data_IF_545445907633
#
_entry.id   IF_545445907633
#
_cell.length_a   1.000
_cell.length_b   1.000
_cell.length_c   1.000
_cell.angle_alpha   90.00
_cell.angle_beta   90.00
_cell.angle_gamma   90.00
#
_symmetry.space_group_name_H-M   'P 1'
#
loop_
_entity.id
_entity.type
_entity.pdbx_description
1 polymer ?
#
# COMPACT_ATOMS: atom_id res chain seq x y z
N UNK A 1 -1.87 13.60 -5.90
CA UNK A 1 -3.04 14.22 -5.00
C UNK A 1 -3.62 12.75 -3.87
N UNK A 2 -3.33 13.64 -2.66
CA UNK A 2 -3.96 12.84 -1.48
C UNK A 2 -5.02 12.39 -1.35
N UNK A 3 -5.56 11.03 -1.58
CA UNK A 3 -6.55 10.27 -1.72
C UNK A 3 -6.61 9.52 -0.78
N UNK A 4 -7.88 9.83 0.42
CA UNK A 4 -8.12 8.58 1.24
C UNK A 4 -8.79 7.70 0.59
N UNK A 5 -8.73 6.20 0.31
CA UNK A 5 -9.60 5.23 0.13
C UNK A 5 -9.17 4.00 0.98
N UNK A 6 -10.13 2.97 0.28
CA UNK A 6 -10.15 1.52 1.28
C UNK A 6 -10.15 0.87 0.16
N UNK A 7 -8.76 -0.47 0.53
CA UNK A 7 -8.92 -1.33 -0.31
C UNK A 7 -8.65 -2.37 0.46
N UNK A 8 -8.26 -3.78 -0.50
CA UNK A 8 -8.43 -5.13 0.06
C UNK A 8 -6.58 -5.48 -0.64
N UNK A 9 -5.71 -6.02 -0.09
CA UNK A 9 -4.74 -6.14 0.00
C UNK A 9 -4.72 -7.33 -0.90
N UNK A 10 -4.26 -7.76 -2.34
CA UNK A 10 -3.91 -8.90 -2.94
C UNK A 10 -2.78 -9.73 -2.67
N UNK A 11 -1.57 -8.78 -3.06
CA UNK A 11 -0.29 -9.53 -3.47
C UNK A 11 0.97 -8.35 -2.29
N UNK A 12 1.55 -8.93 -1.99
CA UNK A 12 2.98 -8.24 -1.07
C UNK A 12 4.24 -8.85 -2.00
N UNK A 13 4.61 -7.76 -2.39
CA UNK A 13 6.27 -8.16 -3.28
C UNK A 13 7.22 -7.27 -2.97
N UNK A 14 8.13 -7.47 -2.41
CA UNK A 14 9.62 -7.11 -1.65
C UNK A 14 9.89 -6.32 -2.57
N UNK A 15 10.44 -5.00 -2.19
CA UNK A 15 11.08 -4.30 -3.54
C UNK A 15 12.28 -3.80 -3.07
N UNK A 16 12.92 -3.69 -1.95
CA UNK A 16 14.17 -3.29 -1.29
C UNK A 16 14.17 -3.56 0.40
N UNK A 17 15.08 -2.99 0.73
CA UNK A 17 15.36 -2.91 2.11
C UNK A 17 14.86 -2.65 2.97
N UNK A 18 13.73 -1.13 2.61
CA UNK A 18 12.99 -0.33 3.11
C UNK A 18 12.05 -0.16 2.58
N UNK A 19 11.30 -1.05 1.71
CA UNK A 19 9.92 -0.80 1.16
C UNK A 19 9.47 -2.27 -0.02
N UNK A 20 7.99 -2.23 0.23
CA UNK A 20 7.43 -3.37 -0.43
C UNK A 20 6.76 -2.88 -1.45
N UNK A 21 6.23 -3.15 -2.76
CA UNK A 21 5.48 -3.04 -3.85
C UNK A 21 3.74 -3.97 -2.88
N UNK A 22 2.89 -3.20 -2.75
CA UNK A 22 1.72 -3.94 -2.66
C UNK A 22 0.54 -3.66 -3.76
N UNK A 23 0.09 -4.44 -4.13
CA UNK A 23 -1.33 -4.70 -5.20
C UNK A 23 -2.20 -4.95 -4.36
N UNK A 24 -3.38 -3.60 -4.49
CA UNK A 24 -4.38 -3.63 -3.89
C UNK A 24 -5.91 -3.46 -5.25
N UNK A 25 -6.96 -4.00 -4.35
CA UNK A 25 -8.35 -3.31 -4.89
C UNK A 25 -8.86 -2.54 -4.39
N UNK A 26 -8.65 -1.51 -4.92
CA UNK A 26 -9.42 -0.57 -4.21
C UNK A 26 -10.88 0.14 -4.85
N UNK A 27 -11.51 0.32 -3.43
CA UNK A 27 -12.88 1.08 -4.20
C UNK A 27 -13.03 2.15 -5.23
N UNK A 28 -12.03 3.13 -5.64
CA UNK A 28 -11.92 4.41 -6.64
C UNK A 28 -11.14 3.99 -7.55
N UNK A 29 -10.30 3.45 -7.78
CA UNK A 29 -9.62 3.32 -8.66
C UNK A 29 -8.87 1.82 -9.51
N UNK A 30 -10.16 0.47 -8.84
CA UNK A 30 -9.69 -0.95 -8.99
C UNK A 30 -8.40 -1.10 -8.53
N UNK A 31 -7.93 -2.15 -9.47
CA UNK A 31 -6.63 -2.49 -9.24
C UNK A 31 -5.21 -1.82 -9.24
N UNK A 32 -4.80 -1.12 -8.26
CA UNK A 32 -3.61 -0.35 -8.08
C UNK A 32 -2.71 -0.65 -7.45
N UNK A 33 -0.83 -0.77 -7.64
CA UNK A 33 -0.03 -0.89 -6.94
C UNK A 33 0.77 0.13 -6.09
N UNK A 34 0.74 -0.08 -4.81
CA UNK A 34 1.50 0.89 -4.39
C UNK A 34 2.56 0.18 -3.60
N UNK A 35 3.75 1.38 -3.50
CA UNK A 35 4.92 1.27 -2.64
C UNK A 35 4.80 2.43 -1.45
N UNK A 36 5.19 0.73 -0.08
CA UNK A 36 4.75 0.85 1.19
C UNK A 36 5.92 1.04 1.66
N UNK A 37 6.56 2.11 2.66
CA UNK A 37 7.56 2.23 3.19
C UNK A 37 7.66 0.60 4.34
N UNK A 38 8.48 0.50 4.42
CA UNK A 38 8.67 -0.86 5.56
C UNK A 38 9.25 -0.02 6.95
N UNK A 39 8.52 0.12 7.73
CA UNK A 39 9.02 1.02 9.06
C UNK A 39 10.00 -0.03 9.77
N UNK A 40 11.26 -0.01 10.12
CA UNK A 40 11.97 -0.55 10.79
C UNK A 40 11.92 -0.80 12.18
N UNK A 41 11.24 0.42 12.94
CA UNK A 41 11.63 0.49 14.70
C UNK A 41 10.01 -0.86 14.88
N UNK A 42 10.67 -1.34 15.96
CA UNK A 42 9.73 -2.20 16.98
C UNK A 42 8.46 -1.85 17.13
N UNK A 43 8.27 -0.64 17.48
CA UNK A 43 6.87 0.04 17.31
C UNK A 43 5.82 0.48 16.66
N UNK A 44 6.98 0.61 15.08
CA UNK A 44 5.96 1.01 13.83
C UNK A 44 6.22 -0.75 13.21
N UNK A 45 6.98 -1.76 13.29
CA UNK A 45 6.45 -2.73 12.96
C UNK A 45 4.73 -3.51 12.84
N UNK A 46 4.38 -2.83 13.81
CA UNK A 46 2.95 -3.61 13.46
C UNK A 46 2.32 -2.92 12.26
N UNK A 47 1.97 -1.74 11.53
CA UNK A 47 2.15 -1.35 10.35
C UNK A 47 2.32 -2.04 9.12
N UNK A 48 3.47 -2.91 9.12
CA UNK A 48 3.91 -3.95 8.42
C UNK A 48 2.30 -5.17 8.13
N UNK A 49 1.81 -5.43 9.43
CA UNK A 49 1.44 -6.90 9.47
C UNK A 49 -0.29 -6.20 8.78
N UNK A 50 -0.39 -4.74 8.66
CA UNK A 50 -1.80 -4.47 8.01
C UNK A 50 -1.68 -4.65 6.51
N UNK A 51 -0.49 -4.38 6.01
CA UNK A 51 -0.73 -5.34 4.47
C UNK A 51 -0.31 -6.59 4.24
N UNK A 52 -1.18 -7.48 5.12
CA UNK A 52 -1.15 -9.26 4.67
C UNK A 52 -2.50 -9.32 3.77
N UNK A 53 -1.67 -10.24 2.93
CA UNK A 53 -3.13 -10.18 1.66
C UNK A 53 -4.47 -10.99 2.29
N UNK A 54 -5.58 -10.29 1.92
CA UNK A 54 -7.00 -10.23 1.93
C UNK A 54 -7.47 -9.46 3.12
N UNK A 55 -6.19 -8.80 3.62
CA UNK A 55 -6.68 -7.32 4.61
C UNK A 55 -7.23 -6.22 4.20
N UNK A 56 -8.72 -5.73 4.32
CA UNK A 56 -9.27 -4.82 3.98
C UNK A 56 -8.21 -3.44 4.90
N UNK A 57 -8.08 -2.35 4.59
CA UNK A 57 -7.21 -1.11 4.82
C UNK A 57 -7.47 -0.17 4.62
N UNK A 58 -7.95 0.84 5.32
CA UNK A 58 -7.92 2.22 4.79
C UNK A 58 -6.84 2.95 5.00
N UNK A 59 -6.59 4.06 3.84
CA UNK A 59 -5.02 4.44 3.54
C UNK A 59 -5.11 5.86 2.71
N UNK A 60 -3.78 6.93 3.35
CA UNK A 60 -3.98 7.80 2.24
C UNK A 60 -2.95 7.46 1.51
N UNK A 61 -3.19 7.44 0.06
CA UNK A 61 -2.41 7.74 -1.27
C UNK A 61 -1.89 8.74 -1.68
N UNK A 62 -0.87 8.84 -2.38
CA UNK A 62 -0.34 9.90 -3.23
C UNK A 62 -0.21 9.19 -4.78
N UNK A 63 -1.88 9.61 -4.82
CA UNK A 63 -2.14 9.57 -6.51
C UNK A 63 -1.77 10.10 -7.78
N UNK A 64 -1.14 9.63 -8.70
CA UNK A 64 -0.22 10.10 -9.62
C UNK A 64 -0.93 9.70 -10.97
N UNK A 65 -1.65 10.71 -11.68
CA UNK A 65 -2.15 10.26 -13.15
C UNK A 65 -1.10 9.29 -14.41
N UNK A 66 -1.55 8.92 -14.85
CA UNK A 66 -0.58 8.05 -15.68
C UNK A 66 0.85 7.24 -15.35
N UNK A 67 0.62 7.66 -13.58
CA UNK A 67 1.58 6.43 -13.01
C UNK A 67 1.09 5.30 -12.37
N UNK A 68 1.83 3.99 -12.57
CA UNK A 68 1.69 2.13 -12.53
C UNK A 68 2.20 2.34 -10.86
N UNK A 69 2.34 2.77 -10.54
CA UNK A 69 2.65 2.61 -8.68
C UNK A 69 2.68 4.08 -8.19
N UNK A 70 2.10 3.76 -7.31
CA UNK A 70 1.47 4.95 -6.23
C UNK A 70 2.24 4.69 -5.04
N UNK A 71 2.26 6.17 -3.56
CA UNK A 71 2.79 5.73 -2.67
C UNK A 71 2.02 5.90 -1.57
N UNK A 72 2.05 5.26 -0.55
CA UNK A 72 1.31 5.38 0.95
C UNK A 72 2.28 5.81 1.76
#
# INVERSE_FOLDING_TARGET
MLQKTVGIVLHVLKYNDSSNIVDMYTEHSGRTSYLVTVPRSRKNALKSVLFQPLAMIEFDSDWRPGSSLHRI
#
